data_IF_812174520984
#
_entry.id   IF_812174520984
#
_cell.length_a   1.000
_cell.length_b   1.000
_cell.length_c   1.000
_cell.angle_alpha   90.00
_cell.angle_beta   90.00
_cell.angle_gamma   90.00
#
_symmetry.space_group_name_H-M   'P 1'
#
loop_
_entity.id
_entity.type
_entity.pdbx_description
1 polymer ?
#
# COMPACT_ATOMS: atom_id res chain seq x y z
N UNK A 1 10.85 -33.85 37.21
CA UNK A 1 11.67 -34.09 36.24
C UNK A 1 10.94 -33.63 34.61
N UNK A 2 10.33 -32.57 34.43
CA UNK A 2 10.39 -32.26 32.95
C UNK A 2 11.05 -31.84 32.40
N UNK A 3 11.83 -32.73 31.60
CA UNK A 3 12.90 -32.76 30.47
C UNK A 3 12.53 -31.98 29.39
N UNK A 4 12.14 -30.49 29.30
CA UNK A 4 11.85 -29.86 27.84
C UNK A 4 13.26 -30.51 27.26
N UNK A 5 12.76 -31.06 26.29
CA UNK A 5 13.30 -31.15 24.62
C UNK A 5 13.81 -30.02 23.73
N UNK A 6 15.40 -30.32 24.51
CA UNK A 6 15.84 -28.67 23.45
C UNK A 6 15.48 -28.87 21.85
N UNK A 7 14.39 -28.53 21.33
CA UNK A 7 14.55 -28.53 20.04
C UNK A 7 14.96 -26.97 19.65
N UNK A 8 15.96 -27.34 18.79
CA UNK A 8 17.01 -26.22 18.49
C UNK A 8 15.70 -25.17 17.92
N UNK A 9 15.32 -24.12 18.59
CA UNK A 9 14.67 -23.39 18.16
C UNK A 9 15.50 -22.60 16.93
N UNK A 10 14.93 -23.01 15.50
CA UNK A 10 15.17 -22.23 13.74
C UNK A 10 15.22 -20.87 14.72
N UNK A 11 16.61 -20.63 14.11
CA UNK A 11 16.92 -18.85 14.65
C UNK A 11 15.78 -18.21 13.86
N UNK A 12 14.98 -17.38 15.02
CA UNK A 12 13.98 -16.70 14.40
C UNK A 12 14.03 -15.39 13.29
N UNK A 13 13.74 -15.25 12.57
CA UNK A 13 14.90 -14.57 11.57
C UNK A 13 13.86 -13.46 11.30
N UNK A 14 14.29 -12.24 11.51
CA UNK A 14 13.62 -10.77 11.56
C UNK A 14 12.86 -10.93 11.16
N UNK A 15 11.60 -10.11 11.18
CA UNK A 15 10.42 -9.94 10.24
C UNK A 15 10.85 -8.92 9.06
N UNK A 16 12.02 -8.31 9.57
CA UNK A 16 12.27 -6.84 8.28
C UNK A 16 14.13 -7.19 8.04
N UNK A 17 14.71 -6.78 7.35
CA UNK A 17 15.93 -7.04 7.04
C UNK A 17 15.94 -6.01 8.02
N UNK A 18 17.39 -6.02 9.46
CA UNK A 18 17.49 -5.33 9.92
C UNK A 18 18.63 -4.25 9.49
N UNK A 19 18.28 -2.78 9.15
CA UNK A 19 19.02 -1.95 8.27
C UNK A 19 19.95 -1.50 9.96
N UNK A 20 20.95 -1.39 9.85
CA UNK A 20 21.92 -0.84 10.68
C UNK A 20 22.35 0.81 10.87
N UNK A 21 21.95 1.53 9.64
CA UNK A 21 22.41 2.59 9.06
C UNK A 21 21.10 3.24 8.75
N UNK A 22 20.97 4.43 9.04
CA UNK A 22 19.86 5.51 8.28
C UNK A 22 20.27 5.66 7.03
N UNK A 23 19.19 5.67 6.46
CA UNK A 23 19.94 6.44 4.87
C UNK A 23 20.22 7.31 4.94
N UNK A 24 21.26 7.43 3.99
CA UNK A 24 21.64 9.19 3.74
C UNK A 24 20.49 9.49 2.28
N UNK A 25 20.36 10.68 2.16
CA UNK A 25 19.75 11.32 1.38
C UNK A 25 19.90 10.56 -0.16
N UNK A 26 21.35 10.58 -0.60
CA UNK A 26 21.57 10.03 -1.53
C UNK A 26 21.15 8.28 -2.02
N UNK A 27 21.35 7.39 -1.03
CA UNK A 27 20.61 6.21 -0.38
C UNK A 27 19.21 6.01 -0.60
N UNK A 28 18.60 7.06 -0.17
CA UNK A 28 17.12 7.23 -0.10
C UNK A 28 16.32 7.70 -1.41
N UNK A 29 17.26 8.69 -2.26
CA UNK A 29 16.48 8.81 -3.91
C UNK A 29 16.69 7.82 -4.40
N UNK A 30 18.27 6.76 -4.36
CA UNK A 30 18.26 5.82 -5.05
C UNK A 30 17.17 4.58 -5.23
N UNK A 31 17.06 4.16 -3.79
CA UNK A 31 15.86 3.05 -3.46
C UNK A 31 14.14 3.81 -3.82
N UNK A 32 14.06 4.79 -3.63
CA UNK A 32 12.91 5.94 -4.06
C UNK A 32 12.82 5.70 -5.73
N UNK A 33 13.55 5.66 -6.20
CA UNK A 33 13.59 5.80 -8.02
C UNK A 33 13.57 4.11 -8.51
N UNK A 34 14.49 3.77 -7.61
CA UNK A 34 14.08 1.71 -8.26
C UNK A 34 12.17 1.31 -7.57
N UNK A 35 12.15 1.68 -6.15
CA UNK A 35 10.68 1.52 -5.72
C UNK A 35 9.69 1.82 -7.03
N UNK A 36 10.00 2.83 -7.37
CA UNK A 36 9.18 3.69 -8.64
C UNK A 36 9.11 2.73 -9.84
N UNK A 37 10.14 2.20 -10.24
CA UNK A 37 10.80 1.59 -11.33
C UNK A 37 10.07 0.08 -10.87
N UNK A 38 10.17 -0.33 -9.63
CA UNK A 38 10.02 -1.73 -9.06
C UNK A 38 8.04 -2.01 -9.20
N UNK A 39 7.64 -0.87 -9.06
CA UNK A 39 5.56 -0.55 -8.59
C UNK A 39 5.80 -0.88 -9.88
N UNK A 40 5.83 0.12 -11.14
CA UNK A 40 5.43 0.74 -12.69
C UNK A 40 5.61 -0.77 -13.37
N UNK A 41 6.72 -1.53 -13.22
CA UNK A 41 7.37 -2.53 -13.41
C UNK A 41 6.96 -4.12 -13.18
N UNK A 42 6.27 -3.90 -12.58
CA UNK A 42 5.95 -5.44 -11.27
C UNK A 42 4.94 -6.37 -12.80
N UNK A 43 4.48 -7.33 -12.71
CA UNK A 43 5.76 -8.51 -11.65
C UNK A 43 7.51 -8.65 -12.27
N UNK A 44 7.74 -7.59 -13.20
CA UNK A 44 8.79 -7.54 -13.65
C UNK A 44 9.94 -6.82 -13.05
N UNK A 45 11.01 -7.57 -12.60
CA UNK A 45 11.88 -6.54 -11.77
C UNK A 45 13.02 -5.41 -12.84
N UNK A 46 13.36 -4.36 -12.21
CA UNK A 46 13.92 -3.61 -13.05
C UNK A 46 15.05 -4.14 -13.87
N UNK A 47 15.63 -4.78 -12.27
CA UNK A 47 16.77 -5.38 -13.22
C UNK A 47 16.90 -6.27 -14.73
N UNK A 48 16.37 -7.36 -14.64
CA UNK A 48 15.68 -7.93 -16.06
C UNK A 48 14.94 -7.17 -16.73
N UNK A 49 14.43 -6.19 -16.93
CA UNK A 49 13.53 -5.24 -17.65
C UNK A 49 15.04 -4.76 -18.22
N UNK A 50 15.57 -3.88 -17.73
CA UNK A 50 17.01 -3.29 -18.24
C UNK A 50 17.79 -4.06 -19.01
N UNK A 51 18.04 -5.41 -18.69
CA UNK A 51 18.76 -6.28 -19.26
C UNK A 51 18.33 -6.49 -20.80
N UNK A 52 16.92 -6.93 -20.56
CA UNK A 52 16.04 -7.07 -21.81
C UNK A 52 15.69 -6.09 -22.49
N UNK A 53 15.86 -4.42 -22.10
CA UNK A 53 16.33 -3.75 -22.72
C UNK A 53 17.27 -3.44 -23.44
N UNK A 54 18.39 -3.74 -23.17
CA UNK A 54 19.90 -3.72 -23.35
C UNK A 54 20.00 -4.53 -24.60
N UNK A 55 19.63 -6.25 -24.66
CA UNK A 55 19.36 -7.15 -25.55
C UNK A 55 18.63 -6.71 -26.74
N UNK A 56 17.74 -5.88 -26.25
CA UNK A 56 16.72 -5.49 -27.42
C UNK A 56 17.49 -4.51 -28.20
N UNK A 57 18.27 -3.24 -27.36
CA UNK A 57 18.53 -2.23 -28.26
C UNK A 57 20.02 -3.21 -29.09
N UNK A 58 20.77 -3.66 -28.80
CA UNK A 58 21.68 -4.54 -29.33
C UNK A 58 21.71 -4.79 -30.66
N UNK A 59 20.22 -6.12 -30.50
CA UNK A 59 19.28 -6.35 -31.54
C UNK A 59 19.49 -5.61 -32.90
N UNK A 60 18.26 -4.16 -32.28
CA UNK A 60 18.13 -3.02 -33.28
C UNK A 60 18.68 -2.76 -34.05
N UNK A 61 20.15 -2.36 -33.19
CA UNK A 61 21.59 -1.50 -33.84
C UNK A 61 22.08 -2.43 -34.93
N UNK A 62 21.35 -3.78 -35.12
CA UNK A 62 21.98 -4.73 -36.40
C UNK A 62 21.20 -4.89 -37.19
N UNK A 63 19.64 -4.39 -36.96
CA UNK A 63 18.75 -4.64 -37.60
C UNK A 63 17.92 -3.81 -38.51
N UNK A 64 18.70 -2.51 -38.47
CA UNK A 64 18.23 -1.37 -38.35
C UNK A 64 17.63 -1.20 -39.58
N UNK A 65 18.07 -1.49 -40.88
CA UNK A 65 17.32 -1.50 -42.02
C UNK A 65 15.93 -2.09 -42.54
N UNK A 66 15.74 -3.30 -41.65
CA UNK A 66 14.90 -4.26 -41.83
C UNK A 66 13.87 -4.07 -40.75
N UNK A 67 13.97 -3.61 -39.62
CA UNK A 67 12.65 -3.30 -38.78
C UNK A 67 12.09 -2.68 -39.16
N UNK A 68 10.13 -2.78 -38.96
CA UNK A 68 9.51 -2.21 -39.44
C UNK A 68 9.16 -1.19 -37.95
N UNK A 69 9.23 -1.79 -36.88
CA UNK A 69 9.24 -0.46 -35.60
C UNK A 69 9.82 0.48 -35.95
N UNK A 70 10.95 0.54 -36.25
CA UNK A 70 12.06 1.87 -36.75
C UNK A 70 10.95 2.28 -37.44
N UNK A 71 10.84 2.12 -38.25
CA UNK A 71 10.05 2.77 -39.62
C UNK A 71 8.82 3.56 -39.02
N UNK A 72 8.02 3.42 -38.07
CA UNK A 72 6.91 4.14 -37.14
C UNK A 72 7.54 4.91 -36.31
N UNK A 73 8.50 4.74 -35.59
CA UNK A 73 8.67 6.08 -34.96
C UNK A 73 9.57 6.74 -35.59
N UNK A 74 9.13 8.29 -35.54
CA UNK A 74 9.51 9.59 -36.39
C UNK A 74 11.12 9.70 -36.29
N UNK A 75 11.84 10.00 -37.63
CA UNK A 75 13.23 10.64 -37.64
C UNK A 75 13.56 11.64 -36.37
N UNK A 76 14.00 12.17 -35.58
CA UNK A 76 14.20 12.93 -34.89
C UNK A 76 15.28 13.57 -35.47
N UNK A 77 15.88 13.35 -36.16
CA UNK A 77 17.32 14.19 -37.16
C UNK A 77 18.31 12.93 -37.50
N UNK A 78 19.28 13.41 -38.37
CA UNK A 78 20.11 12.66 -38.75
C UNK A 78 21.44 12.56 -38.00
N UNK A 79 21.67 13.16 -36.80
CA UNK A 79 22.75 12.90 -36.05
C UNK A 79 22.89 11.40 -35.52
N UNK A 80 23.71 11.21 -34.95
CA UNK A 80 24.52 10.14 -34.56
C UNK A 80 23.21 9.74 -32.98
N UNK A 81 23.62 10.56 -32.43
CA UNK A 81 22.90 11.04 -30.89
C UNK A 81 21.19 10.56 -31.65
N UNK A 82 20.48 11.17 -32.31
CA UNK A 82 18.81 10.82 -32.44
C UNK A 82 18.55 9.34 -32.76
N UNK A 83 19.87 9.22 -33.63
CA UNK A 83 19.66 7.55 -34.06
C UNK A 83 19.63 6.32 -32.44
N UNK A 84 20.72 6.68 -31.84
CA UNK A 84 20.83 5.81 -30.52
C UNK A 84 19.23 6.54 -29.85
N UNK A 85 18.63 7.20 -29.79
CA UNK A 85 17.75 7.61 -28.60
C UNK A 85 16.28 6.67 -29.74
N UNK A 86 16.20 6.83 -31.20
CA UNK A 86 15.12 5.99 -31.14
C UNK A 86 15.52 4.71 -31.18
N UNK A 87 16.40 4.03 -31.19
CA UNK A 87 17.00 2.82 -31.18
C UNK A 87 16.68 2.29 -29.37
N UNK A 88 16.77 2.94 -28.60
CA UNK A 88 16.25 3.07 -27.25
C UNK A 88 14.91 3.10 -27.44
N UNK A 89 14.05 3.75 -27.62
CA UNK A 89 12.91 4.25 -27.61
C UNK A 89 12.40 2.75 -28.56
N UNK A 90 12.43 2.03 -29.55
CA UNK A 90 12.19 1.04 -29.99
C UNK A 90 12.18 0.11 -29.07
N UNK A 91 13.56 -0.15 -28.56
CA UNK A 91 13.87 -1.50 -27.30
C UNK A 91 12.74 -1.14 -26.07
N UNK A 92 12.67 -0.30 -25.82
CA UNK A 92 11.87 0.03 -24.33
C UNK A 92 10.39 -0.16 -25.04
N UNK A 93 9.79 0.04 -26.00
CA UNK A 93 8.28 0.11 -26.72
C UNK A 93 7.99 -1.47 -26.47
N UNK A 94 9.07 -2.32 -27.03
CA UNK A 94 9.40 -3.75 -27.53
C UNK A 94 9.19 -4.85 -26.43
N UNK A 95 9.98 -4.37 -25.25
CA UNK A 95 10.24 -4.61 -23.82
C UNK A 95 9.22 -4.70 -22.66
N UNK A 96 8.70 -3.31 -22.58
CA UNK A 96 7.71 -2.71 -22.56
C UNK A 96 5.97 -3.05 -22.59
N UNK A 97 5.77 -3.65 -23.85
CA UNK A 97 4.47 -4.04 -24.41
C UNK A 97 4.01 -5.26 -23.20
N UNK A 98 5.18 -6.29 -23.49
CA UNK A 98 4.22 -7.24 -22.29
C UNK A 98 4.06 -7.28 -21.30
N UNK A 99 4.83 -5.87 -20.45
CA UNK A 99 4.71 -5.69 -18.94
C UNK A 99 3.37 -4.83 -19.12
N UNK A 100 2.98 -4.01 -19.93
CA UNK A 100 1.69 -3.39 -20.36
C UNK A 100 0.30 -4.41 -20.19
N UNK A 101 0.58 -5.26 -20.56
CA UNK A 101 -0.37 -6.40 -21.46
C UNK A 101 -0.20 -7.33 -19.67
N UNK A 102 0.45 -7.78 -19.41
CA UNK A 102 0.36 -8.43 -18.23
C UNK A 102 0.12 -7.34 -16.58
N UNK A 103 -0.22 -6.60 -17.08
CA UNK A 103 -0.23 -5.39 -16.10
C UNK A 103 -1.84 -5.07 -16.06
N UNK A 104 -2.37 -4.94 -17.51
CA UNK A 104 -3.54 -4.59 -17.39
C UNK A 104 -4.54 -6.04 -17.38
N UNK A 105 -3.93 -7.25 -17.48
CA UNK A 105 -4.22 -8.27 -17.24
C UNK A 105 -5.08 -8.50 -15.70
N UNK A 106 -3.84 -7.73 -15.03
CA UNK A 106 -3.87 -8.30 -13.60
C UNK A 106 -4.81 -7.11 -12.76
N UNK A 107 -4.78 -5.98 -13.32
CA UNK A 107 -5.87 -5.35 -12.74
C UNK A 107 -7.19 -5.18 -13.00
N UNK A 108 -7.52 -5.88 -14.59
CA UNK A 108 -8.79 -6.08 -14.37
C UNK A 108 -9.61 -7.51 -14.73
N UNK A 109 -8.66 -8.65 -14.78
CA UNK A 109 -9.30 -9.78 -14.06
C UNK A 109 -8.19 -10.67 -13.09
N UNK A 110 -7.53 -10.37 -12.60
CA UNK A 110 -6.58 -10.95 -11.55
C UNK A 110 -6.88 -10.60 -10.22
N UNK A 111 -6.92 -8.99 -9.59
CA UNK A 111 -7.18 -8.34 -8.77
C UNK A 111 -8.71 -7.90 -8.44
N UNK A 112 -8.87 -7.64 -10.06
CA UNK A 112 -10.49 -7.95 -9.91
C UNK A 112 -11.39 -8.86 -9.04
N UNK A 113 -11.13 -10.24 -9.05
CA UNK A 113 -11.22 -11.41 -8.78
C UNK A 113 -11.31 -11.81 -7.64
N UNK A 114 -13.02 -11.86 -7.06
CA UNK A 114 -13.09 -11.90 -5.09
C UNK A 114 -13.72 -13.30 -5.27
N UNK A 115 -14.23 -14.15 -5.85
CA UNK A 115 -15.44 -15.02 -5.28
C UNK A 115 -14.55 -15.92 -4.82
N UNK A 116 -12.97 -16.43 -4.17
CA UNK A 116 -12.37 -16.79 -3.76
C UNK A 116 -12.66 -16.86 -2.31
N UNK A 117 -13.21 -15.10 -1.84
CA UNK A 117 -13.33 -14.88 -0.25
C UNK A 117 -14.26 -15.93 -0.09
N UNK A 118 -15.52 -16.37 -0.83
CA UNK A 118 -16.58 -16.85 -0.32
C UNK A 118 -16.96 -18.23 -0.86
N UNK A 119 -15.92 -18.79 -1.50
CA UNK A 119 -16.08 -20.08 -1.65
C UNK A 119 -15.59 -21.60 -0.56
N UNK A 120 -15.63 -22.34 -0.97
CA UNK A 120 -14.99 -23.45 0.28
C UNK A 120 -13.93 -23.62 -0.29
N UNK A 121 -12.94 -23.54 0.39
CA UNK A 121 -11.46 -23.76 0.08
C UNK A 121 -11.01 -25.31 -0.09
N UNK A 122 -11.81 -26.24 0.33
CA UNK A 122 -11.75 -28.13 0.46
C UNK A 122 -12.03 -28.09 -1.28
N UNK A 123 -13.09 -27.38 -1.97
CA UNK A 123 -13.72 -27.63 -3.51
C UNK A 123 -13.90 -26.06 -4.34
N UNK A 124 -12.55 -25.61 -4.31
CA UNK A 124 -12.71 -24.69 -5.07
C UNK A 124 -13.58 -24.50 -6.66
N UNK A 125 -13.87 -23.18 -7.27
CA UNK A 125 -14.39 -23.53 -8.67
C UNK A 125 -12.80 -23.78 -9.73
N UNK A 126 -13.58 -23.79 -10.96
CA UNK A 126 -12.23 -23.72 -12.01
C UNK A 126 -11.27 -22.98 -11.95
N UNK A 127 -12.44 -21.87 -12.00
CA UNK A 127 -11.81 -19.68 -12.15
C UNK A 127 -10.67 -19.78 -11.09
N UNK A 128 -11.32 -20.16 -9.97
CA UNK A 128 -10.57 -20.16 -8.34
C UNK A 128 -9.03 -20.69 -8.62
N UNK A 129 -8.98 -22.10 -9.13
CA UNK A 129 -8.17 -22.84 -9.25
C UNK A 129 -7.11 -22.25 -10.68
N UNK A 130 -7.41 -21.75 -11.46
CA UNK A 130 -6.75 -20.82 -12.51
C UNK A 130 -6.14 -19.48 -11.62
N UNK A 131 -7.28 -18.81 -10.92
CA UNK A 131 -6.51 -17.45 -10.31
C UNK A 131 -5.53 -17.92 -9.36
N UNK A 132 -5.26 -19.47 -8.43
CA UNK A 132 -4.62 -19.65 -7.55
C UNK A 132 -2.97 -20.27 -8.26
N UNK A 133 -3.12 -20.74 -9.48
CA UNK A 133 -2.28 -21.29 -10.17
C UNK A 133 -1.42 -19.99 -10.77
N UNK A 134 -2.16 -18.66 -11.26
CA UNK A 134 -1.30 -17.44 -11.52
C UNK A 134 -0.83 -16.28 -10.43
N UNK A 135 -1.74 -16.80 -9.22
CA UNK A 135 -0.85 -16.32 -7.71
C UNK A 135 0.60 -17.14 -7.84
N UNK A 136 0.50 -18.04 -7.86
CA UNK A 136 1.47 -19.09 -7.86
C UNK A 136 2.79 -18.79 -8.12
N UNK A 137 2.70 -18.26 -9.84
CA UNK A 137 3.56 -17.61 -10.76
C UNK A 137 3.91 -16.59 -10.40
N UNK A 138 2.68 -15.89 -9.98
CA UNK A 138 3.26 -14.20 -9.47
C UNK A 138 4.21 -14.43 -7.86
N UNK A 139 4.00 -15.43 -7.36
CA UNK A 139 5.06 -15.55 -6.07
C UNK A 139 6.57 -16.00 -6.15
N UNK A 140 6.54 -16.39 -7.81
CA UNK A 140 8.53 -16.28 -8.41
C UNK A 140 8.93 -14.96 -8.04
N UNK A 141 8.45 -13.80 -8.68
CA UNK A 141 8.86 -12.49 -7.96
C UNK A 141 7.59 -11.80 -6.83
N UNK A 142 7.88 -11.79 -5.84
CA UNK A 142 7.19 -11.49 -4.76
C UNK A 142 7.03 -9.90 -4.62
N UNK A 143 5.62 -9.08 -4.36
CA UNK A 143 5.45 -8.06 -4.56
C UNK A 143 6.16 -7.40 -3.37
N UNK A 144 6.60 -6.10 -3.30
CA UNK A 144 7.14 -5.31 -2.53
C UNK A 144 6.03 -4.65 -1.88
N UNK A 145 5.79 -3.68 -0.58
CA UNK A 145 5.06 -3.00 -0.31
C UNK A 145 3.38 -2.49 -0.83
N UNK A 146 4.12 -1.52 -2.48
CA UNK A 146 3.12 -0.73 -2.85
C UNK A 146 3.56 -1.53 -4.29
N UNK A 147 3.72 -2.52 -4.12
CA UNK A 147 4.16 -3.39 -6.18
C UNK A 147 2.84 -3.09 -6.46
N UNK A 148 1.47 -3.60 -5.64
CA UNK A 148 0.84 -3.98 -6.70
C UNK A 148 -0.63 -2.72 -6.10
N UNK A 149 -0.24 -1.46 -5.67
CA UNK A 149 -1.18 -0.89 -5.07
C UNK A 149 -1.74 -0.37 -6.08
N UNK A 150 -1.18 0.05 -7.22
CA UNK A 150 -1.73 0.76 -8.88
C UNK A 150 -2.64 -0.46 -9.45
N UNK A 151 -2.00 -1.79 -9.46
CA UNK A 151 -3.33 -2.80 -10.21
C UNK A 151 -4.16 -2.95 -9.23
N UNK A 152 -4.79 -2.94 -8.06
CA UNK A 152 -6.24 -2.92 -7.09
C UNK A 152 -6.99 -2.08 -7.97
N UNK A 153 -8.22 -2.81 -8.22
CA UNK A 153 -9.53 -2.67 -8.70
C UNK A 153 -10.05 -1.50 -7.19
N UNK A 154 -10.26 0.05 -8.24
CA UNK A 154 -11.34 1.22 -7.65
C UNK A 154 -11.80 0.39 -7.07
N UNK A 155 -12.45 1.10 -5.61
CA UNK A 155 -13.95 1.07 -5.43
C UNK A 155 -15.07 1.28 -5.89
N UNK A 156 -16.07 -0.08 -6.22
CA UNK A 156 -16.93 0.21 -6.47
C UNK A 156 -18.18 1.19 -5.72
N UNK A 157 -18.81 1.87 -6.79
CA UNK A 157 -20.48 2.39 -6.09
C UNK A 157 -21.02 1.35 -6.42
N UNK A 158 -21.54 1.00 -5.35
CA UNK A 158 -22.91 -0.24 -5.37
C UNK A 158 -24.26 0.50 -6.01
N UNK A 159 -25.09 -0.32 -6.42
CA UNK A 159 -26.32 -0.16 -7.42
C UNK A 159 -27.37 0.59 -5.92
N UNK A 160 -28.09 1.84 -6.76
CA UNK A 160 -28.78 2.49 -5.71
C UNK A 160 -30.14 1.97 -4.80
N UNK A 161 -30.45 1.03 -5.81
CA UNK A 161 -31.85 0.52 -5.20
C UNK A 161 -31.60 -0.78 -4.38
N UNK A 162 -30.06 -1.48 -4.31
CA UNK A 162 -29.85 -2.60 -4.05
C UNK A 162 -28.75 -1.84 -2.16
N UNK A 163 -28.76 -0.44 -2.57
CA UNK A 163 -28.16 0.13 -1.38
C UNK A 163 -29.40 0.78 -0.60
N UNK A 164 -30.45 0.96 -1.04
CA UNK A 164 -31.91 1.34 -0.26
C UNK A 164 -32.23 0.35 -0.06
N UNK A 165 -32.19 -1.19 -0.14
CA UNK A 165 -33.12 -2.11 0.02
C UNK A 165 -32.59 -2.77 1.03
N UNK A 166 -31.23 -2.73 1.28
CA UNK A 166 -29.58 -3.65 2.37
C UNK A 166 -30.25 -2.26 3.75
N UNK A 167 -30.62 -0.76 3.40
CA UNK A 167 -30.48 0.21 4.58
C UNK A 167 -32.08 0.02 5.24
N UNK A 168 -32.86 -0.29 4.63
CA UNK A 168 -34.19 -0.90 5.01
C UNK A 168 -34.25 -2.26 5.83
N UNK A 169 -33.96 -3.08 5.21
CA UNK A 169 -33.77 -4.90 5.65
C UNK A 169 -32.91 -4.37 6.77
N UNK A 170 -31.74 -3.74 7.15
CA UNK A 170 -30.82 -3.52 8.38
C UNK A 170 -31.39 -2.53 9.55
N UNK A 171 -32.85 -1.67 9.51
CA UNK A 171 -33.24 -1.03 10.51
C UNK A 171 -34.97 -1.49 10.70
N UNK A 172 -35.23 -2.26 9.75
CA UNK A 172 -36.68 -3.34 9.86
C UNK A 172 -36.71 -3.73 10.98
N UNK A 173 -35.87 -4.19 12.41
CA UNK A 173 -36.47 -4.76 13.39
C UNK A 173 -35.56 -3.60 14.19
N UNK A 174 -35.65 -2.42 13.90
CA UNK A 174 -35.71 -1.28 14.80
C UNK A 174 -36.44 -0.14 14.78
N UNK A 175 -37.22 -0.46 14.28
CA UNK A 175 -38.69 0.37 13.75
C UNK A 175 -40.06 -0.59 14.55
N UNK A 176 -41.44 0.24 14.78
CA UNK A 176 -42.75 -0.01 14.18
C UNK A 176 -43.11 -0.70 13.20
N UNK A 177 -43.99 -1.40 13.00
CA UNK A 177 -44.58 -1.31 11.59
C UNK A 177 -45.00 0.16 10.86
N UNK A 178 -45.67 0.99 11.76
CA UNK A 178 -45.87 2.05 10.61
C UNK A 178 -44.67 3.19 10.59
N UNK A 179 -43.69 3.44 11.59
CA UNK A 179 -42.76 3.94 11.42
C UNK A 179 -41.94 3.39 10.10
N UNK A 180 -41.57 2.17 10.40
CA UNK A 180 -41.11 1.56 8.75
C UNK A 180 -41.59 1.81 7.84
N UNK A 181 -42.74 1.61 7.62
CA UNK A 181 -44.00 2.34 6.13
C UNK A 181 -43.37 3.34 5.67
N UNK A 182 -43.54 4.49 6.83
CA UNK A 182 -43.10 6.06 6.58
C UNK A 182 -41.79 6.19 6.55
N UNK A 183 -40.71 5.47 6.53
CA UNK A 183 -39.47 5.21 5.98
C UNK A 183 -39.47 4.60 4.62
N UNK A 184 -40.37 3.61 4.59
CA UNK A 184 -40.11 3.00 2.74
C UNK A 184 -40.59 3.72 1.75
N UNK A 185 -41.67 4.70 2.27
CA UNK A 185 -42.24 6.10 1.81
C UNK A 185 -40.77 6.81 1.29
N UNK A 186 -40.16 6.80 2.01
CA UNK A 186 -39.52 8.04 2.03
C UNK A 186 -37.79 7.73 1.32
N UNK A 187 -37.92 6.39 1.33
CA UNK A 187 -36.91 5.89 0.58
C UNK A 187 -37.43 5.60 -1.02
N UNK A 188 -38.68 5.39 -1.02
CA UNK A 188 -39.51 5.38 -2.46
C UNK A 188 -39.26 6.64 -3.12
N UNK A 189 -39.35 7.58 -2.34
CA UNK A 189 -39.35 9.04 -2.78
C UNK A 189 -37.60 9.23 -3.49
N UNK A 190 -36.68 8.72 -2.67
CA UNK A 190 -35.84 9.21 -2.66
C UNK A 190 -35.05 8.40 -4.20
N UNK A 191 -35.22 7.28 -4.07
CA UNK A 191 -35.09 6.51 -5.39
C UNK A 191 -35.64 7.45 -6.66
N UNK A 192 -36.62 7.63 -6.62
CA UNK A 192 -37.76 8.55 -7.22
C UNK A 192 -37.48 9.81 -7.59
N UNK A 193 -36.41 10.37 -6.82
CA UNK A 193 -35.87 11.57 -6.91
C UNK A 193 -34.50 12.05 -6.88
N UNK A 194 -34.03 12.73 -5.89
CA UNK A 194 -32.82 12.87 -5.38
C UNK A 194 -31.34 11.90 -5.35
N UNK A 195 -32.25 10.66 -4.89
CA UNK A 195 -31.01 9.89 -5.10
C UNK A 195 -30.62 9.53 -6.22
N UNK A 196 -31.25 9.45 -7.31
CA UNK A 196 -30.67 9.44 -8.95
C UNK A 196 -29.44 9.96 -9.25
N UNK A 197 -30.11 11.63 -8.99
CA UNK A 197 -29.19 12.60 -9.11
C UNK A 197 -27.50 12.08 -8.65
N UNK A 198 -27.69 12.06 -7.08
CA UNK A 198 -26.36 12.01 -6.29
C UNK A 198 -25.81 10.11 -6.65
N UNK A 199 -26.56 9.58 -7.41
CA UNK A 199 -26.05 8.51 -7.55
C UNK A 199 -25.02 8.54 -8.89
N UNK A 200 -25.75 9.47 -10.05
CA UNK A 200 -25.11 9.80 -11.46
C UNK A 200 -23.76 10.90 -10.69
N UNK A 201 -23.67 11.58 -9.91
CA UNK A 201 -22.68 12.60 -9.37
C UNK A 201 -21.89 11.33 -8.56
N UNK A 202 -21.79 10.36 -8.00
CA UNK A 202 -21.04 9.37 -7.65
C UNK A 202 -20.44 8.61 -8.33
N UNK A 203 -20.92 8.14 -9.40
CA UNK A 203 -20.50 7.36 -10.54
C UNK A 203 -19.48 7.84 -10.99
N UNK A 204 -19.92 9.79 -11.78
CA UNK A 204 -18.87 10.43 -12.27
C UNK A 204 -17.84 10.27 -11.62
N UNK A 205 -18.32 10.82 -10.08
CA UNK A 205 -16.70 11.12 -9.16
C UNK A 205 -15.49 10.04 -9.13
N UNK A 206 -16.36 8.79 -9.05
CA UNK A 206 -15.34 7.43 -8.77
C UNK A 206 -14.52 7.35 -10.39
N UNK A 207 -14.63 8.14 -11.38
CA UNK A 207 -14.11 7.34 -12.30
C UNK A 207 -13.10 8.32 -12.46
N UNK A 208 -12.97 9.44 -11.24
CA UNK A 208 -11.15 10.12 -11.33
C UNK A 208 -10.65 10.11 -9.82
N UNK A 209 -11.23 8.87 -9.45
CA UNK A 209 -10.24 8.17 -8.11
C UNK A 209 -10.32 6.58 -7.64
N UNK A 210 -9.20 6.65 -7.11
CA UNK A 210 -9.06 5.11 -6.95
C UNK A 210 -10.54 4.66 -5.90
N UNK A 211 -10.60 5.55 -4.92
CA UNK A 211 -11.65 5.44 -3.95
C UNK A 211 -12.43 6.25 -3.39
N UNK A 212 -13.62 6.55 -3.89
CA UNK A 212 -14.29 7.57 -4.11
C UNK A 212 -15.05 7.97 -2.68
N UNK A 213 -14.63 7.19 -1.59
CA UNK A 213 -15.04 7.28 0.28
C UNK A 213 -13.89 7.59 0.84
N UNK A 214 -12.74 6.93 0.39
CA UNK A 214 -11.39 7.95 1.57
C UNK A 214 -11.38 9.22 1.79
N UNK A 215 -11.52 9.70 1.01
CA UNK A 215 -11.38 11.70 1.18
C UNK A 215 -12.72 12.33 1.57
N UNK A 216 -13.46 11.49 1.77
CA UNK A 216 -14.97 11.95 2.79
C UNK A 216 -14.95 11.54 4.30
N UNK A 217 -14.29 9.96 4.02
CA UNK A 217 -14.55 9.50 5.64
C UNK A 217 -12.99 9.87 6.29
N UNK A 218 -11.97 10.44 5.74
CA UNK A 218 -11.11 10.73 6.60
C UNK A 218 -11.34 12.74 6.95
N UNK A 219 -12.07 12.84 5.95
CA UNK A 219 -12.44 14.32 6.43
C UNK A 219 -13.73 14.56 7.59
N UNK A 220 -14.66 13.85 7.20
CA UNK A 220 -15.82 13.69 7.62
C UNK A 220 -15.94 12.87 9.16
N UNK A 221 -15.44 11.60 9.00
CA UNK A 221 -15.61 10.84 9.92
C UNK A 221 -14.62 11.09 10.99
N UNK A 222 -13.51 11.55 10.87
CA UNK A 222 -12.23 11.99 11.66
C UNK A 222 -11.96 13.54 12.26
N UNK A 223 -11.38 14.24 10.40
CA UNK A 223 -10.52 15.37 11.09
C UNK A 223 -11.80 16.34 11.34
N UNK A 224 -13.11 16.43 10.72
CA UNK A 224 -13.63 17.42 11.15
C UNK A 224 -14.40 17.25 12.78
N UNK A 225 -14.46 15.85 13.34
CA UNK A 225 -15.11 15.93 14.57
C UNK A 225 -14.61 16.71 15.53
N UNK A 226 -15.28 17.73 16.00
CA UNK A 226 -14.71 18.34 17.46
C UNK A 226 -14.76 18.09 18.56
N UNK A 227 -15.48 16.28 19.10
CA UNK A 227 -15.40 15.29 19.85
C UNK A 227 -13.73 15.16 20.27
N UNK A 228 -13.81 14.90 21.73
CA UNK A 228 -12.04 14.94 22.38
C UNK A 228 -11.74 13.57 21.45
N UNK A 229 -10.19 13.25 21.73
CA UNK A 229 -9.93 11.77 20.42
C UNK A 229 -9.88 10.74 21.39
N UNK A 230 -9.39 10.87 22.68
CA UNK A 230 -8.58 9.99 23.41
C UNK A 230 -9.71 8.94 23.82
N UNK A 231 -11.21 9.01 23.80
CA UNK A 231 -12.24 8.43 24.24
C UNK A 231 -13.10 7.97 23.05
N UNK A 232 -13.36 8.90 21.76
CA UNK A 232 -13.94 8.75 21.34
C UNK A 232 -13.65 8.10 19.61
N UNK A 233 -12.19 8.31 19.78
CA UNK A 233 -12.05 8.02 18.09
C UNK A 233 -10.55 7.03 18.31
N UNK A 234 -9.51 7.47 19.31
CA UNK A 234 -8.30 6.63 19.46
C UNK A 234 -8.42 5.51 19.96
N UNK A 235 -7.51 4.31 19.34
CA UNK A 235 -7.53 3.14 19.82
C UNK A 235 -6.26 2.85 20.16
N UNK A 236 -6.46 1.77 21.40
CA UNK A 236 -5.05 1.30 22.05
C UNK A 236 -5.18 -0.25 21.83
N UNK A 237 -3.86 -0.86 21.48
CA UNK A 237 -3.52 -2.20 21.64
C UNK A 237 -2.32 -2.53 22.20
N UNK A 238 -2.65 -3.77 22.77
CA UNK A 238 -1.32 -3.92 24.05
C UNK A 238 -0.58 -5.31 23.72
N UNK A 239 0.67 -5.32 23.79
CA UNK A 239 1.40 -6.65 23.29
C UNK A 239 0.89 -7.74 23.41
N UNK A 240 1.20 -8.94 22.65
CA UNK A 240 0.36 -10.42 23.02
C UNK A 240 1.78 -11.07 23.96
N UNK A 241 1.09 -11.02 25.38
CA UNK A 241 1.73 -11.35 26.57
C UNK A 241 2.02 -12.94 26.63
N UNK A 242 3.74 -12.89 26.56
CA UNK A 242 4.75 -13.58 27.34
C UNK A 242 5.41 -12.94 28.10
N UNK A 243 4.73 -13.16 29.48
CA UNK A 243 5.75 -12.87 30.63
C UNK A 243 7.24 -13.00 30.44
N UNK A 244 8.10 -12.09 29.70
CA UNK A 244 9.70 -12.22 29.56
C UNK A 244 10.53 -11.17 31.29
N UNK A 245 10.99 -11.54 31.29
CA UNK A 245 11.55 -10.77 33.36
C UNK A 245 12.28 -9.94 32.08
N UNK A 246 11.90 -8.30 32.37
CA UNK A 246 12.66 -6.86 31.88
C UNK A 246 12.63 -6.25 32.61
N UNK A 247 13.48 -4.63 32.75
CA UNK A 247 12.76 -3.74 33.18
C UNK A 247 11.99 -3.09 32.29
N UNK A 248 11.08 -1.78 32.91
CA UNK A 248 10.45 -0.83 31.57
C UNK A 248 11.59 -0.40 30.73
N UNK A 249 12.53 0.01 30.90
CA UNK A 249 13.59 0.96 30.34
C UNK A 249 13.90 -0.05 29.15
N UNK A 250 14.33 -1.31 29.23
CA UNK A 250 14.26 -2.44 28.50
C UNK A 250 13.86 -2.51 27.57
N UNK A 251 12.24 -3.04 27.83
CA UNK A 251 11.22 -3.31 26.91
C UNK A 251 10.88 -2.27 26.22
N UNK A 252 10.66 -1.04 26.81
CA UNK A 252 10.74 0.92 26.11
C UNK A 252 11.96 0.31 24.90
N UNK A 253 13.24 0.73 25.27
CA UNK A 253 14.00 0.51 24.33
C UNK A 253 14.04 -0.73 23.25
N UNK A 254 13.22 -2.05 23.62
CA UNK A 254 13.32 -2.98 22.87
C UNK A 254 12.19 -2.52 21.58
N UNK A 255 11.09 -1.95 22.16
CA UNK A 255 10.02 -1.77 21.35
C UNK A 255 10.28 -0.49 20.36
N UNK A 256 10.84 0.21 20.94
CA UNK A 256 11.61 1.80 20.07
C UNK A 256 12.51 1.21 18.98
N UNK A 257 13.42 0.25 19.55
CA UNK A 257 14.16 -0.29 18.34
C UNK A 257 13.67 -0.79 17.18
N UNK A 258 12.51 -1.90 17.35
CA UNK A 258 11.44 -2.69 16.52
C UNK A 258 10.83 -1.54 15.54
N UNK A 259 10.31 -0.53 16.00
CA UNK A 259 9.40 0.58 15.69
C UNK A 259 10.26 1.02 14.30
N UNK A 260 11.50 1.17 14.83
CA UNK A 260 12.22 2.42 14.14
C UNK A 260 13.05 1.30 12.62
N UNK A 261 12.93 -0.19 13.57
CA UNK A 261 13.92 -0.83 12.30
C UNK A 261 12.26 -0.88 11.04
N UNK A 262 10.88 -0.96 11.61
CA UNK A 262 9.34 -1.20 10.66
C UNK A 262 9.43 -0.04 9.89
N UNK A 263 9.83 1.42 10.74
CA UNK A 263 9.60 2.68 9.83
C UNK A 263 10.63 2.52 8.44
N UNK A 264 12.35 1.93 8.87
CA UNK A 264 12.99 1.99 8.35
C UNK A 264 12.62 1.33 6.40
N UNK A 265 11.68 -0.37 7.05
CA UNK A 265 11.51 -1.33 5.62
C UNK A 265 10.27 -0.61 5.12
N UNK A 266 9.32 0.15 5.30
CA UNK A 266 8.44 0.58 5.23
C UNK A 266 8.69 1.92 4.08
N UNK A 267 9.81 2.84 4.65
CA UNK A 267 10.32 3.49 3.37
C UNK A 267 11.05 2.99 2.33
N UNK A 268 11.65 1.89 2.55
CA UNK A 268 12.23 1.04 1.71
C UNK A 268 11.66 -0.15 0.81
N UNK A 269 10.36 -0.18 1.72
CA UNK A 269 9.29 -1.11 1.10
C UNK A 269 9.95 -2.25 0.34
N UNK A 270 10.40 -2.68 1.50
CA UNK A 270 11.41 -4.12 1.86
C UNK A 270 10.83 -5.23 2.76
N UNK A 271 9.27 -4.76 3.09
CA UNK A 271 8.74 -6.16 3.94
C UNK A 271 9.07 -7.26 3.25
N UNK A 272 9.26 -8.72 3.85
CA UNK A 272 9.54 -9.52 3.19
C UNK A 272 8.57 -10.63 2.68
N UNK A 273 8.30 -10.85 1.54
CA UNK A 273 7.68 -12.14 0.93
C UNK A 273 6.79 -12.50 1.25
N UNK A 274 6.17 -13.01 2.79
CA UNK A 274 5.56 -13.09 3.56
C UNK A 274 4.81 -12.70 4.52
N UNK A 275 5.16 -11.47 4.48
CA UNK A 275 4.65 -10.81 5.53
C UNK A 275 4.16 -9.07 4.51
N UNK A 276 3.89 -8.73 3.16
CA UNK A 276 3.54 -8.38 2.00
C UNK A 276 1.91 -8.35 2.66
N UNK A 277 1.36 -7.28 3.25
CA UNK A 277 -0.03 -6.92 3.37
C UNK A 277 -1.56 -7.85 2.86
N UNK A 278 -1.19 -8.99 2.66
CA UNK A 278 -2.79 -9.95 1.69
C UNK A 278 -1.86 -10.48 0.66
N UNK A 279 -0.69 -10.37 0.82
CA UNK A 279 0.65 -10.64 -0.46
C UNK A 279 0.07 -9.92 -1.40
N UNK A 280 0.09 -8.61 -1.41
CA UNK A 280 -0.06 -7.84 -2.43
C UNK A 280 -1.02 -7.92 -2.62
N UNK A 281 -2.85 -8.21 -1.93
CA UNK A 281 -3.95 -7.73 -2.53
C UNK A 281 -4.74 -6.69 -1.76
N UNK A 282 -3.93 -6.14 -0.68
CA UNK A 282 -4.17 -5.29 0.10
C UNK A 282 -3.48 -3.66 -0.19
N UNK A 283 -4.44 -3.11 -0.34
CA UNK A 283 -3.87 -1.50 -0.40
C UNK A 283 -2.69 -1.08 0.90
N UNK A 284 -1.32 -0.82 0.44
CA UNK A 284 -0.67 -0.34 1.30
C UNK A 284 -0.42 1.08 1.92
N UNK A 285 -1.11 1.64 0.99
CA UNK A 285 -1.33 3.47 1.32
C UNK A 285 -1.85 3.87 2.86
N UNK A 286 -2.02 3.22 3.94
CA UNK A 286 -2.35 3.37 4.75
C UNK A 286 -0.52 3.42 6.29
N UNK A 287 0.02 2.58 5.18
CA UNK A 287 1.53 2.38 6.01
C UNK A 287 2.08 3.92 5.94
N UNK A 288 2.05 4.74 5.12
CA UNK A 288 2.66 5.97 5.16
C UNK A 288 2.51 6.75 6.43
N UNK A 289 0.86 6.43 6.89
CA UNK A 289 0.57 6.92 7.82
C UNK A 289 1.01 6.56 9.71
N UNK A 290 1.66 5.70 9.81
CA UNK A 290 2.11 5.11 10.39
C UNK A 290 3.48 6.02 11.53
N UNK A 291 4.05 5.80 10.51
CA UNK A 291 5.36 7.20 11.11
C UNK A 291 5.44 8.62 11.11
N UNK A 292 5.97 9.19 11.61
CA UNK A 292 6.03 10.55 11.46
C UNK A 292 5.08 11.43 11.06
N UNK A 293 3.93 11.00 11.60
CA UNK A 293 2.73 12.10 11.36
C UNK A 293 1.69 12.37 12.57
N UNK A 294 0.95 13.83 12.59
CA UNK A 294 0.39 14.12 13.76
C UNK A 294 -0.80 14.80 13.08
N UNK A 295 -1.86 14.64 14.23
CA UNK A 295 -3.32 15.40 13.53
C UNK A 295 -2.94 16.87 14.47
N UNK A 296 -2.77 17.81 13.52
CA UNK A 296 -2.52 18.91 14.07
C UNK A 296 -4.01 19.72 14.15
N UNK A 297 -4.31 20.20 15.41
CA UNK A 297 -5.86 21.11 15.52
C UNK A 297 -5.95 22.03 14.54
N UNK A 298 -6.84 22.20 14.13
CA UNK A 298 -7.62 23.23 13.59
C UNK A 298 -9.15 24.12 13.69
N UNK A 299 -9.36 25.09 13.69
CA UNK A 299 -10.54 26.28 14.14
C UNK A 299 -11.83 25.03 13.95
N UNK A 300 -11.69 24.83 12.60
CA UNK A 300 -13.15 24.01 11.94
C UNK A 300 -12.87 22.67 11.54
N UNK A 301 -11.31 22.18 11.43
CA UNK A 301 -11.04 21.41 11.09
C UNK A 301 -9.65 20.61 10.68
N UNK A 302 -9.98 19.81 11.72
CA UNK A 302 -8.11 19.44 11.60
C UNK A 302 -7.11 18.60 10.22
N UNK A 303 -5.82 18.55 10.41
CA UNK A 303 -5.29 18.13 9.44
C UNK A 303 -4.05 17.23 10.12
N UNK A 304 -3.90 16.41 8.84
CA UNK A 304 -2.62 15.48 8.90
C UNK A 304 -1.37 16.15 8.52
N UNK A 305 -0.75 16.48 9.57
CA UNK A 305 0.59 16.79 9.43
C UNK A 305 1.95 15.70 8.84
N UNK A 306 2.13 14.94 7.95
CA UNK A 306 3.29 14.26 7.87
C UNK A 306 4.51 14.55 7.47
N UNK A 307 5.31 14.37 8.05
CA UNK A 307 6.96 14.51 8.15
C UNK A 307 7.32 12.55 7.01
N UNK A 308 8.47 12.80 6.35
CA UNK A 308 9.75 12.33 6.19
C UNK A 308 9.54 10.81 7.25
N UNK A 309 10.63 9.91 6.88
CA UNK A 309 11.47 8.92 8.07
C UNK A 309 12.30 10.04 9.43
N UNK A 310 11.39 9.63 10.30
CA UNK A 310 12.08 10.55 11.75
C UNK A 310 13.38 10.19 12.25
N UNK A 311 14.30 10.59 12.81
CA UNK A 311 15.61 9.65 13.25
C UNK A 311 15.48 10.12 14.69
N UNK A 312 14.79 10.41 15.32
CA UNK A 312 14.20 10.69 17.00
C UNK A 312 12.65 10.19 17.03
N UNK A 313 12.75 10.10 18.79
CA UNK A 313 11.15 9.82 18.88
C UNK A 313 11.40 10.50 20.30
N UNK A 314 9.90 11.09 20.41
CA UNK A 314 9.74 11.57 21.89
C UNK A 314 9.01 10.86 22.75
N UNK A 315 9.85 11.20 23.96
CA UNK A 315 9.72 10.13 25.37
C UNK A 315 8.86 11.22 26.16
N UNK A 316 7.33 10.90 26.48
CA UNK A 316 6.86 11.30 27.94
C UNK A 316 7.11 10.47 29.01
N UNK A 317 7.66 11.15 30.12
CA UNK A 317 7.94 11.07 31.39
C UNK A 317 8.16 12.28 32.47
N UNK A 318 7.01 11.80 33.62
CA UNK A 318 7.03 12.35 34.72
C UNK A 318 6.45 13.91 34.04
N UNK A 319 5.48 14.00 33.59
CA UNK A 319 5.29 15.46 32.80
C UNK A 319 6.45 16.29 31.65
N UNK A 320 7.63 15.87 31.64
CA UNK A 320 8.30 16.13 30.84
C UNK A 320 8.17 15.46 29.33
N UNK A 321 8.85 15.91 28.44
CA UNK A 321 8.85 15.88 27.24
C UNK A 321 9.72 15.85 26.41
N UNK A 322 10.58 14.71 26.50
CA UNK A 322 12.05 14.83 25.88
C UNK A 322 12.17 13.98 23.95
N UNK A 323 13.54 14.94 23.62
CA UNK A 323 13.43 14.34 22.49
C UNK A 323 14.94 13.42 22.67
N UNK A 324 14.89 11.92 21.96
CA UNK A 324 15.43 10.84 22.18
C UNK A 324 16.33 10.57 20.64
N UNK A 325 17.45 11.01 20.19
CA UNK A 325 17.72 10.67 18.99
C UNK A 325 17.84 8.98 18.54
N UNK A 326 17.78 8.37 17.58
CA UNK A 326 17.61 6.98 17.61
C UNK A 326 18.80 7.03 16.80
N UNK A 327 19.19 7.61 16.01
CA UNK A 327 20.85 7.91 15.12
C UNK A 327 21.20 8.61 15.35
N UNK A 328 22.47 7.97 15.48
CA UNK A 328 24.07 8.58 16.27
C UNK A 328 24.90 8.35 15.24
N UNK A 329 25.19 9.67 14.32
CA UNK A 329 25.61 10.14 13.41
C UNK A 329 27.68 9.76 13.02
N UNK A 330 28.45 9.57 14.20
CA UNK A 330 29.52 8.78 14.82
C UNK A 330 29.17 8.08 16.28
N UNK A 331 29.39 7.02 16.32
CA UNK A 331 29.57 5.86 17.70
C UNK A 331 30.90 6.95 18.52
N UNK A 332 30.25 7.66 19.65
CA UNK A 332 30.86 8.38 20.19
C UNK A 332 29.94 8.86 21.65
N UNK A 333 29.43 8.14 22.62
CA UNK A 333 28.97 8.29 23.45
C UNK A 333 29.61 9.63 24.28
N UNK A 334 29.02 11.03 24.40
CA UNK A 334 29.93 12.22 24.63
C UNK A 334 28.40 12.64 25.81
N UNK A 335 29.06 12.47 27.08
CA UNK A 335 28.05 13.20 28.51
C UNK A 335 27.71 14.87 27.76
N UNK A 336 26.33 15.13 27.45
CA UNK A 336 25.87 16.63 27.64
C UNK A 336 25.62 16.60 28.82
N UNK A 337 26.87 17.25 29.66
CA UNK A 337 26.91 17.96 31.01
C UNK A 337 28.51 17.91 31.37
N UNK A 338 29.03 18.57 31.83
CA UNK A 338 29.59 19.56 32.73
C UNK A 338 29.39 20.98 32.14
#
# INVERSE_FOLDING_TARGET
NLTMTNSEKKPVRPPFPLYTKFPSMIERAAYKLYNYLDNSLYPVRPFYFGAAVAVSAAFFSRVEQRSVLLKIIPKLGESSAAQYLRVGAASFTVVYLPVFVTRFFLRHFYFKYKRWLFENPKKPSTMTKVWGMVRSLLSLSPPRLNSCDALLPSLPVPELEDTVQRYLESIRHLHSKEELAAIEKMADDFLQGEGRKLQWITKIYSLFTDNYVTGFWEKYAYLYGRSPLLNNSSVAHVDLFVHIPATQASRAAHIVYCEFLNQLAIDRQTSAPVSTLGQGLMCANHYEKVFAVTRVPGEKMDHLERHSISKHVIVLHGGGIYRVDLVHERIKFTPLTS
#
